data_IF_157364908085
#
_entry.id   IF_157364908085
#
_cell.length_a   1.000
_cell.length_b   1.000
_cell.length_c   1.000
_cell.angle_alpha   90.00
_cell.angle_beta   90.00
_cell.angle_gamma   90.00
#
_symmetry.space_group_name_H-M   'P 1'
#
loop_
_entity.id
_entity.type
_entity.pdbx_description
1 polymer ?
#
# COMPACT_ATOMS: atom_id res chain seq x y z
N UNK A 1 2.65 -25.25 -21.70
CA UNK A 1 1.56 -24.08 -22.31
C UNK A 1 0.27 -23.72 -21.70
N UNK A 2 -0.03 -24.63 -20.15
CA UNK A 2 -0.59 -23.97 -19.18
C UNK A 2 -0.03 -23.28 -18.41
N UNK A 3 1.14 -23.31 -18.29
CA UNK A 3 1.89 -22.52 -17.04
C UNK A 3 2.06 -21.15 -18.13
N UNK A 4 1.92 -21.35 -19.25
CA UNK A 4 2.06 -19.71 -20.21
C UNK A 4 0.98 -18.81 -19.81
N UNK A 5 -0.51 -19.60 -20.00
CA UNK A 5 -2.16 -19.35 -19.65
C UNK A 5 -2.31 -18.67 -18.59
N UNK A 6 -1.85 -19.52 -17.24
CA UNK A 6 -1.82 -19.44 -16.00
C UNK A 6 -1.01 -17.94 -15.83
N UNK A 7 0.29 -18.05 -16.08
CA UNK A 7 1.05 -16.32 -15.86
C UNK A 7 0.76 -15.29 -16.16
N UNK A 8 -0.37 -15.77 -18.23
CA UNK A 8 -0.79 -14.14 -18.60
C UNK A 8 -1.64 -13.75 -18.35
N UNK A 9 -2.99 -14.95 -17.25
CA UNK A 9 -4.09 -13.92 -16.61
C UNK A 9 -3.57 -13.63 -14.97
N UNK A 10 -2.39 -14.34 -14.48
CA UNK A 10 -1.82 -13.93 -13.23
C UNK A 10 -1.11 -12.22 -13.77
N UNK A 11 -1.00 -12.14 -14.94
CA UNK A 11 -0.15 -10.94 -15.15
C UNK A 11 -1.35 -9.73 -15.87
N UNK A 12 -2.44 -10.32 -16.29
CA UNK A 12 -3.38 -9.34 -16.75
C UNK A 12 -4.35 -8.96 -15.19
N UNK A 13 -4.99 -10.03 -14.37
CA UNK A 13 -5.15 -9.90 -13.30
C UNK A 13 -4.50 -8.95 -12.30
N UNK A 14 -2.80 -9.29 -12.04
CA UNK A 14 -2.43 -8.25 -11.61
C UNK A 14 -2.22 -6.82 -11.65
N UNK A 15 -1.97 -6.60 -13.12
CA UNK A 15 -1.95 -5.37 -13.89
C UNK A 15 -4.02 -4.43 -13.38
N UNK A 16 -4.39 -5.36 -13.82
CA UNK A 16 -5.93 -4.63 -13.26
C UNK A 16 -5.84 -3.95 -11.91
N UNK A 17 -5.06 -5.68 -11.04
CA UNK A 17 -5.70 -4.82 -9.54
C UNK A 17 -4.41 -3.58 -8.93
N UNK A 18 -3.45 -3.65 -9.57
CA UNK A 18 -2.27 -3.01 -9.74
C UNK A 18 -2.74 -0.94 -10.16
N UNK A 19 -3.88 -1.29 -11.42
CA UNK A 19 -4.48 0.06 -11.92
C UNK A 19 -5.39 0.41 -11.03
N UNK A 20 -6.05 0.00 -10.15
CA UNK A 20 -7.53 0.10 -9.16
C UNK A 20 -6.41 0.42 -8.05
N UNK A 21 -5.43 0.08 -7.57
CA UNK A 21 -4.76 0.30 -6.44
C UNK A 21 -4.04 1.31 -6.90
N UNK A 22 -3.49 1.94 -7.68
CA UNK A 22 -3.06 3.62 -8.20
C UNK A 22 -3.91 4.51 -8.51
N UNK A 23 -4.98 4.22 -8.27
CA UNK A 23 -5.88 4.78 -8.77
C UNK A 23 -6.72 5.18 -7.65
N UNK A 24 -6.87 4.63 -6.45
CA UNK A 24 -7.13 4.48 -5.22
C UNK A 24 -5.90 5.72 -3.79
N UNK A 25 -4.79 5.10 -4.13
CA UNK A 25 -3.57 5.88 -3.83
C UNK A 25 -3.76 7.16 -4.73
N UNK A 26 -3.48 7.72 -5.66
CA UNK A 26 -3.54 8.70 -6.06
C UNK A 26 -5.09 9.71 -5.48
N UNK A 27 -5.81 9.34 -5.03
CA UNK A 27 -7.42 10.13 -4.36
C UNK A 27 -6.57 10.81 -3.13
N UNK A 28 -5.51 10.08 -2.53
CA UNK A 28 -5.13 10.36 -1.12
C UNK A 28 -4.00 11.66 -1.47
N UNK A 29 -3.65 12.36 -2.52
CA UNK A 29 -2.82 13.23 -2.61
C UNK A 29 -1.25 13.34 -1.75
N UNK A 30 -0.67 12.01 -1.50
CA UNK A 30 0.72 11.53 -0.88
C UNK A 30 1.45 12.18 -1.13
N UNK A 31 1.65 13.29 -1.95
CA UNK A 31 2.80 13.89 -2.26
C UNK A 31 4.01 13.43 -3.03
N UNK A 32 5.40 14.01 -2.78
CA UNK A 32 6.43 13.10 -3.24
C UNK A 32 7.49 13.53 -2.08
N UNK A 33 8.83 12.60 -2.63
CA UNK A 33 9.94 12.62 -1.75
C UNK A 33 11.16 12.71 -2.31
N UNK A 34 12.10 13.12 -2.25
CA UNK A 34 13.74 12.90 -2.62
C UNK A 34 14.31 11.43 -2.46
N UNK A 35 14.41 10.74 -3.36
CA UNK A 35 14.71 9.40 -3.25
C UNK A 35 16.65 9.75 -3.14
N UNK A 36 17.55 8.44 -2.52
CA UNK A 36 19.02 8.96 -2.58
C UNK A 36 19.63 9.43 -3.11
N UNK A 37 19.03 9.56 -4.47
CA UNK A 37 19.57 9.82 -5.61
C UNK A 37 19.58 11.82 -6.01
N UNK A 38 18.42 12.25 -4.92
CA UNK A 38 17.89 13.55 -5.26
C UNK A 38 16.65 13.94 -6.29
N UNK A 39 15.95 12.70 -6.51
CA UNK A 39 15.14 12.48 -7.84
C UNK A 39 13.94 13.01 -7.00
N UNK A 40 12.81 13.10 -7.45
CA UNK A 40 11.57 13.37 -6.36
C UNK A 40 10.95 11.83 -7.28
N UNK A 41 10.47 10.85 -6.32
CA UNK A 41 9.42 10.49 -6.21
C UNK A 41 7.81 10.65 -5.72
N UNK A 42 7.05 9.60 -6.52
CA UNK A 42 5.71 9.93 -5.66
C UNK A 42 5.69 8.54 -4.63
N UNK A 43 5.26 8.95 -3.78
CA UNK A 43 5.29 8.20 -2.43
C UNK A 43 3.48 7.07 -3.04
N UNK A 44 2.86 7.47 -3.54
CA UNK A 44 1.78 6.74 -3.77
C UNK A 44 2.03 5.47 -5.15
N UNK A 45 3.26 6.21 -6.06
CA UNK A 45 4.11 4.88 -6.91
C UNK A 45 5.26 3.86 -6.12
N UNK A 46 6.04 4.50 -4.67
CA UNK A 46 6.25 3.73 -3.89
C UNK A 46 5.74 2.69 -3.27
N UNK A 47 4.20 3.44 -2.22
CA UNK A 47 3.12 2.75 -1.75
C UNK A 47 2.71 1.58 -2.61
N UNK A 48 2.47 1.77 -4.16
CA UNK A 48 1.78 0.97 -4.73
C UNK A 48 2.61 -0.43 -5.35
N UNK A 49 4.37 0.00 -5.40
CA UNK A 49 5.19 -0.68 -5.31
C UNK A 49 5.14 -1.34 -4.42
N UNK A 50 5.53 -1.13 -2.58
CA UNK A 50 5.70 -1.90 -1.90
C UNK A 50 4.54 -3.10 -1.70
N UNK A 51 3.52 -2.30 -2.08
CA UNK A 51 1.98 -3.66 -1.85
C UNK A 51 2.03 -4.76 -2.76
N UNK A 52 2.47 -4.35 -4.46
CA UNK A 52 3.00 -5.19 -5.03
C UNK A 52 3.73 -6.33 -4.74
N UNK A 53 4.94 -5.86 -4.46
CA UNK A 53 5.89 -7.26 -3.95
C UNK A 53 5.60 -7.50 -2.48
N UNK A 54 4.40 -7.84 -2.07
CA UNK A 54 3.98 -7.59 -0.50
C UNK A 54 5.34 -7.58 0.45
N UNK A 55 5.95 -5.93 -0.08
CA UNK A 55 6.60 -5.65 1.40
C UNK A 55 5.33 -4.77 2.37
N UNK A 56 4.74 -5.25 2.59
CA UNK A 56 3.98 -4.78 3.84
C UNK A 56 4.54 -4.08 4.78
N UNK A 57 5.32 -4.22 5.77
CA UNK A 57 6.09 -3.30 6.52
C UNK A 57 7.02 -2.14 5.78
N UNK A 58 7.27 -2.17 4.68
CA UNK A 58 7.57 -0.93 3.66
C UNK A 58 6.49 -0.09 3.47
N UNK A 59 5.05 -0.43 2.90
CA UNK A 59 4.13 -0.07 2.53
C UNK A 59 3.70 0.75 4.25
N UNK A 60 3.52 0.26 5.18
CA UNK A 60 3.35 0.33 6.53
C UNK A 60 4.16 1.51 7.24
N UNK A 61 5.39 1.55 6.88
CA UNK A 61 6.45 2.62 7.15
C UNK A 61 6.74 3.97 6.77
N UNK A 62 6.03 3.70 5.01
CA UNK A 62 5.35 4.79 4.44
C UNK A 62 4.53 5.87 4.72
N UNK A 63 2.77 4.84 5.39
CA UNK A 63 1.87 5.52 5.90
C UNK A 63 2.32 6.00 7.01
N UNK A 64 3.09 5.10 8.15
CA UNK A 64 2.99 6.22 9.08
C UNK A 64 3.93 7.31 9.03
N UNK A 65 5.16 7.26 8.11
CA UNK A 65 5.40 8.15 7.88
C UNK A 65 5.10 9.78 7.20
N UNK A 66 3.87 9.29 6.76
CA UNK A 66 2.47 10.23 6.49
C UNK A 66 1.62 11.01 7.33
N UNK A 67 1.51 10.78 9.26
CA UNK A 67 0.98 10.95 9.88
C UNK A 67 1.29 12.02 10.28
N UNK A 68 2.21 12.96 10.19
CA UNK A 68 3.00 14.18 10.24
C UNK A 68 3.16 15.36 9.25
N UNK A 69 2.62 14.73 7.93
CA UNK A 69 2.95 15.20 7.00
C UNK A 69 1.18 15.58 6.02
N UNK A 70 0.14 14.73 6.31
CA UNK A 70 -1.51 14.65 5.90
C UNK A 70 -2.01 15.26 7.02
N UNK A 71 -3.20 16.04 6.76
CA UNK A 71 -4.37 15.97 7.82
C UNK A 71 -4.90 14.99 8.20
N UNK A 72 -5.25 15.32 9.54
CA UNK A 72 -5.78 14.17 10.55
C UNK A 72 -6.72 12.80 10.14
N UNK A 73 -7.80 13.93 9.18
CA UNK A 73 -8.68 13.11 8.60
C UNK A 73 -8.17 12.24 7.24
N UNK A 74 -7.34 12.90 6.26
CA UNK A 74 -6.51 12.08 5.16
C UNK A 74 -5.42 11.11 6.00
N UNK A 75 -5.22 10.94 6.85
CA UNK A 75 -4.03 9.92 7.79
C UNK A 75 -5.37 8.62 7.90
N UNK A 76 -5.60 8.79 8.42
CA UNK A 76 -6.86 8.28 9.19
C UNK A 76 -7.76 7.59 7.90
N UNK A 77 -8.22 8.11 6.38
CA UNK A 77 -8.66 7.66 5.61
C UNK A 77 -7.48 6.41 4.76
N UNK A 78 -6.87 6.84 4.97
CA UNK A 78 -5.44 6.00 4.48
C UNK A 78 -4.94 4.74 5.13
N UNK A 79 -5.08 4.79 5.90
CA UNK A 79 -4.62 3.88 7.40
C UNK A 79 -5.73 2.88 7.13
N UNK A 80 -7.02 3.56 7.18
CA UNK A 80 -8.19 2.15 7.08
C UNK A 80 -7.75 1.38 5.94
N UNK A 81 -8.16 2.53 4.54
CA UNK A 81 -7.57 1.50 3.33
C UNK A 81 -6.62 0.87 3.10
N UNK A 82 -5.43 0.86 4.68
CA UNK A 82 -4.28 0.04 3.97
C UNK A 82 -4.58 -0.79 4.83
N UNK A 83 -5.72 -0.69 6.11
CA UNK A 83 -6.01 -2.22 6.64
C UNK A 83 -6.89 -3.12 5.78
N UNK A 84 -7.84 -2.32 5.36
CA UNK A 84 -8.86 -2.82 4.91
C UNK A 84 -7.83 -3.49 3.59
N UNK A 85 -7.38 -3.39 2.55
CA UNK A 85 -6.74 -3.65 1.19
C UNK A 85 -5.57 -5.28 1.89
N UNK A 86 -5.47 -5.09 3.00
CA UNK A 86 -4.73 -6.19 3.84
C UNK A 86 -5.31 -7.05 4.12
N UNK A 87 -6.75 -7.36 4.71
CA UNK A 87 -7.67 -7.80 4.98
C UNK A 87 -8.36 -8.32 4.07
N UNK A 88 -9.28 -7.73 3.07
CA UNK A 88 -9.53 -8.10 1.65
C UNK A 88 -8.68 -8.64 0.54
N UNK A 89 -7.55 -8.25 0.25
CA UNK A 89 -6.50 -8.94 -1.03
C UNK A 89 -5.39 -9.81 -0.84
N UNK A 90 -5.29 -9.93 0.36
CA UNK A 90 -3.68 -10.17 0.93
C UNK A 90 -3.94 -11.61 2.33
N UNK A 91 -5.32 -11.80 2.44
CA UNK A 91 -5.68 -13.19 3.43
C UNK A 91 -4.70 -14.00 4.09
N UNK A 92 -3.74 -14.59 2.64
CA UNK A 92 -3.44 -15.81 2.22
C UNK A 92 -1.82 -15.44 2.55
N UNK A 93 -1.14 -14.28 2.53
CA UNK A 93 0.21 -13.71 2.48
C UNK A 93 0.48 -12.98 3.58
N UNK A 94 -0.33 -12.51 4.80
CA UNK A 94 -0.20 -11.73 6.01
C UNK A 94 -1.07 -12.51 6.45
N UNK A 95 -0.69 -12.70 8.12
CA UNK A 95 -0.95 -13.09 9.04
C UNK A 95 -2.40 -12.02 9.71
N UNK A 96 -3.28 -12.60 10.38
CA UNK A 96 -3.86 -11.52 11.18
C UNK A 96 -3.23 -11.26 12.39
N UNK A 97 -2.32 -11.83 12.33
CA UNK A 97 -2.04 -11.29 14.13
C UNK A 97 -1.02 -9.48 13.54
N UNK A 98 -0.63 -9.85 12.72
CA UNK A 98 0.28 -9.24 11.28
C UNK A 98 -0.61 -7.81 11.15
N UNK A 99 -1.80 -7.82 10.79
CA UNK A 99 -2.87 -7.05 10.79
C UNK A 99 -2.92 -6.14 12.01
N UNK A 100 -3.07 -6.97 13.06
CA UNK A 100 -3.35 -6.43 14.21
C UNK A 100 -2.53 -5.66 14.70
N UNK A 101 -1.41 -5.78 14.76
CA UNK A 101 -0.17 -4.57 14.88
C UNK A 101 0.31 -3.62 14.13
N UNK A 102 -0.18 -3.77 12.77
CA UNK A 102 0.11 -2.52 12.10
C UNK A 102 -1.31 -1.52 12.03
N UNK A 103 -2.93 -2.29 12.44
CA UNK A 103 -3.80 -1.69 13.02
C UNK A 103 -3.71 -0.78 14.74
N UNK A 104 -2.84 -1.80 15.30
CA UNK A 104 -2.63 -0.86 16.66
C UNK A 104 -1.64 -0.10 16.54
N UNK A 105 -0.62 -0.49 15.33
CA UNK A 105 0.59 1.04 15.27
C UNK A 105 0.10 2.59 14.70
N UNK A 106 -0.93 2.22 13.61
CA UNK A 106 -1.67 3.29 12.97
C UNK A 106 -2.75 3.47 14.01
N UNK A 107 -3.42 3.20 14.66
CA UNK A 107 -4.32 3.30 15.22
C UNK A 107 -3.87 4.05 17.46
N UNK A 108 -2.75 3.63 17.97
CA UNK A 108 -1.79 3.73 18.99
C UNK A 108 -2.11 5.15 19.55
N UNK A 109 -2.27 6.37 18.74
CA UNK A 109 -2.10 7.75 18.88
C UNK A 109 -2.91 8.78 18.89
N UNK A 110 -4.51 7.81 19.46
CA UNK A 110 -5.74 7.95 19.82
C UNK A 110 -5.25 8.13 21.53
#
# INVERSE_FOLDING_TARGET
MEEDFLMKQFKTIGQSIGIILKKELTSFHLGEELDVNGQLVSRADLLSDSLDQNDFEGAFTLIDSLKYKLSYLDYTMLADWFINYLEKEKATLISDQQIQTFKEALNSLY
#
